data_IF_341972202116
#
_entry.id   IF_341972202116
#
_cell.length_a   1.000
_cell.length_b   1.000
_cell.length_c   1.000
_cell.angle_alpha   90.00
_cell.angle_beta   90.00
_cell.angle_gamma   90.00
#
_symmetry.space_group_name_H-M   'P 1'
#
loop_
_entity.id
_entity.type
_entity.pdbx_description
1 polymer ?
#
# COMPACT_ATOMS: atom_id res chain seq x y z
N UNK A 1 23.43 3.16 -24.36
CA UNK A 1 22.46 2.58 -25.11
C UNK A 1 21.69 2.80 -24.21
N UNK A 2 21.95 2.43 -22.33
CA UNK A 2 21.33 2.19 -21.68
C UNK A 2 20.02 2.99 -20.55
N UNK A 3 20.75 4.25 -21.00
CA UNK A 3 19.60 5.38 -20.52
C UNK A 3 18.56 5.47 -20.89
N UNK A 4 18.61 5.22 -22.27
CA UNK A 4 16.92 5.50 -22.77
C UNK A 4 16.28 4.34 -22.63
N UNK A 5 16.58 2.98 -22.26
CA UNK A 5 15.72 1.94 -22.27
C UNK A 5 15.36 2.06 -20.59
N UNK A 6 16.37 3.08 -19.72
CA UNK A 6 15.67 2.83 -18.27
C UNK A 6 14.27 3.84 -17.81
N UNK A 7 14.40 4.86 -18.88
CA UNK A 7 13.91 6.28 -18.78
C UNK A 7 12.11 5.36 -19.20
N UNK A 8 12.78 4.70 -20.33
CA UNK A 8 11.09 3.98 -21.28
C UNK A 8 10.50 3.08 -20.33
N UNK A 9 11.25 2.23 -19.84
CA UNK A 9 10.56 1.30 -18.66
C UNK A 9 10.33 1.86 -17.78
N UNK A 10 10.70 2.66 -16.84
CA UNK A 10 9.86 3.50 -15.49
C UNK A 10 9.11 4.66 -16.24
N UNK A 11 8.85 4.88 -17.36
CA UNK A 11 7.43 5.34 -17.95
C UNK A 11 6.58 4.84 -17.93
N UNK A 12 7.05 3.68 -18.74
CA UNK A 12 5.59 2.27 -19.13
C UNK A 12 5.60 1.92 -17.69
N UNK A 13 6.69 1.52 -16.50
CA UNK A 13 6.05 1.49 -15.25
C UNK A 13 4.91 2.40 -14.39
N UNK A 14 5.46 3.83 -14.35
CA UNK A 14 4.50 4.91 -14.08
C UNK A 14 2.98 5.02 -14.78
N UNK A 15 3.08 4.69 -15.87
CA UNK A 15 2.03 4.97 -16.79
C UNK A 15 1.13 3.48 -16.44
N UNK A 16 1.47 2.48 -16.37
CA UNK A 16 1.19 0.99 -16.06
C UNK A 16 0.04 1.17 -14.80
N UNK A 17 0.58 1.75 -13.47
CA UNK A 17 0.41 1.65 -12.64
C UNK A 17 -0.47 2.72 -12.13
N UNK A 18 -0.20 3.84 -12.68
CA UNK A 18 -1.10 5.09 -12.20
C UNK A 18 -2.86 4.53 -12.38
N UNK A 19 -3.19 4.01 -13.66
CA UNK A 19 -4.53 3.48 -13.54
C UNK A 19 -5.08 2.25 -12.38
N UNK A 20 -4.16 1.21 -12.13
CA UNK A 20 -4.12 0.66 -11.66
C UNK A 20 -4.36 0.84 -9.71
N UNK A 21 -3.65 2.37 -9.59
CA UNK A 21 -3.47 2.89 -8.28
C UNK A 21 -5.07 3.17 -8.11
N UNK A 22 -5.45 4.16 -9.51
CA UNK A 22 -6.89 4.87 -9.26
C UNK A 22 -7.90 4.16 -9.17
N UNK A 23 -8.26 2.91 -9.90
CA UNK A 23 -9.14 2.23 -9.49
C UNK A 23 -8.97 1.55 -7.77
N UNK A 24 -7.58 1.16 -7.52
CA UNK A 24 -7.59 0.78 -6.45
C UNK A 24 -8.18 1.77 -5.25
N UNK A 25 -7.85 3.00 -5.50
CA UNK A 25 -7.99 4.27 -4.38
C UNK A 25 -9.29 4.88 -4.60
N UNK A 26 -9.87 4.23 -5.71
CA UNK A 26 -11.45 4.54 -6.04
C UNK A 26 -12.23 3.71 -5.35
N UNK A 27 -12.01 2.57 -5.35
CA UNK A 27 -12.46 1.14 -4.51
C UNK A 27 -12.58 1.67 -2.71
N UNK A 28 -11.52 2.16 -2.72
CA UNK A 28 -11.28 2.52 -1.14
C UNK A 28 -12.23 2.31 -0.11
N UNK A 29 -13.92 3.05 -0.77
CA UNK A 29 -14.82 3.48 0.36
C UNK A 29 -15.68 1.92 -0.02
N UNK A 30 -14.87 1.23 -0.65
CA UNK A 30 -16.07 -0.21 -0.78
C UNK A 30 -15.00 -1.04 0.45
N UNK A 31 -15.36 -1.38 1.91
CA UNK A 31 -14.89 -1.98 2.79
C UNK A 31 -14.67 -3.61 2.58
N UNK A 32 -15.90 -4.26 1.53
CA UNK A 32 -15.94 -5.37 1.21
C UNK A 32 -14.59 -5.62 0.30
N UNK A 33 -14.92 -4.67 -0.65
CA UNK A 33 -13.54 -4.68 -1.74
C UNK A 33 -12.32 -4.65 -1.49
N UNK A 34 -12.11 -3.98 0.09
CA UNK A 34 -10.70 -3.79 0.90
C UNK A 34 -10.38 -5.13 1.45
N UNK A 35 -11.53 -5.76 1.58
CA UNK A 35 -10.81 -6.97 2.66
C UNK A 35 -10.92 -8.25 2.49
N UNK A 36 -11.45 -8.05 0.99
CA UNK A 36 -10.48 -9.13 -0.02
C UNK A 36 -9.14 -8.94 -0.41
N UNK A 37 -8.48 -7.76 0.01
CA UNK A 37 -7.22 -7.62 -0.16
C UNK A 37 -5.82 -8.24 1.06
N UNK A 38 -4.94 -9.05 0.31
CA UNK A 38 -4.16 -9.95 0.88
C UNK A 38 -3.41 -8.32 1.88
N UNK A 39 -2.78 -8.51 3.38
CA UNK A 39 -1.99 -7.57 3.66
C UNK A 39 -0.84 -8.04 2.88
N UNK A 40 -0.54 -9.02 3.33
CA UNK A 40 0.77 -9.55 3.27
C UNK A 40 1.29 -9.47 1.75
N UNK A 41 0.80 -9.02 0.33
CA UNK A 41 0.51 -8.65 -0.98
C UNK A 41 1.04 -6.89 -1.06
N UNK A 42 0.34 -6.34 -0.15
CA UNK A 42 0.61 -4.61 -0.06
C UNK A 42 1.90 -4.73 0.83
N UNK A 43 2.07 -5.47 1.71
CA UNK A 43 3.51 -5.57 2.69
C UNK A 43 4.24 -5.55 1.97
N UNK A 44 4.92 -6.64 0.75
CA UNK A 44 5.47 -7.33 -0.12
C UNK A 44 6.01 -6.15 -1.07
N UNK A 45 4.87 -5.50 -1.50
CA UNK A 45 4.96 -4.49 -3.03
C UNK A 45 5.82 -2.81 -2.37
N UNK A 46 5.21 -3.17 -0.97
CA UNK A 46 5.59 -1.64 0.05
C UNK A 46 7.05 -1.95 0.12
N UNK A 47 7.35 -2.64 1.06
CA UNK A 47 9.19 -2.82 1.16
C UNK A 47 9.95 -3.17 -0.20
N UNK A 48 9.51 -3.72 -1.52
CA UNK A 48 10.16 -3.61 -2.33
C UNK A 48 10.22 -2.39 -3.04
N UNK A 49 9.46 -1.61 -3.21
CA UNK A 49 9.05 -0.14 -3.50
C UNK A 49 10.36 0.53 -2.40
N UNK A 50 10.28 0.42 -1.25
CA UNK A 50 11.51 0.78 -0.73
C UNK A 50 12.94 0.82 -1.14
N UNK A 51 13.00 -0.62 -1.22
CA UNK A 51 14.03 -1.37 -1.80
C UNK A 51 14.72 -0.68 -2.75
N UNK A 52 13.73 -0.36 -4.07
CA UNK A 52 14.39 0.14 -5.28
C UNK A 52 14.77 1.53 -5.09
N UNK A 53 13.47 1.88 -3.92
CA UNK A 53 14.11 3.61 -3.78
C UNK A 53 15.54 3.32 -3.33
N UNK A 54 15.88 3.16 -2.25
CA UNK A 54 17.25 3.11 -1.87
C UNK A 54 18.27 2.43 -2.62
N UNK A 55 17.83 1.47 -3.78
CA UNK A 55 19.39 1.04 -4.84
C UNK A 55 18.72 2.02 -5.43
N UNK A 56 17.76 2.48 -6.24
CA UNK A 56 18.24 3.51 -7.29
C UNK A 56 18.71 4.89 -6.88
N UNK A 57 18.84 5.48 -5.22
CA UNK A 57 19.38 6.48 -4.81
C UNK A 57 20.85 6.05 -4.74
N UNK A 58 21.22 4.95 -3.86
CA UNK A 58 22.67 4.46 -3.68
C UNK A 58 23.45 4.35 -5.24
N UNK A 59 22.73 4.19 -5.94
CA UNK A 59 23.41 3.93 -7.52
C UNK A 59 23.08 4.98 -8.51
N UNK A 60 22.76 6.04 -8.11
CA UNK A 60 22.19 7.71 -9.23
C UNK A 60 21.43 7.17 -10.28
N UNK A 61 20.76 6.20 -10.10
CA UNK A 61 19.62 5.68 -11.21
C UNK A 61 18.33 6.53 -11.36
N UNK A 62 18.53 7.76 -11.45
CA UNK A 62 17.37 8.10 -11.45
C UNK A 62 16.09 7.57 -12.47
N UNK A 63 16.26 7.00 -13.45
CA UNK A 63 14.67 5.66 -13.80
C UNK A 63 14.06 5.36 -13.30
N UNK A 64 14.89 4.51 -12.11
CA UNK A 64 14.33 3.28 -10.97
C UNK A 64 13.77 4.19 -9.56
N UNK A 65 14.63 5.29 -9.35
CA UNK A 65 14.35 5.78 -8.30
C UNK A 65 12.75 6.59 -8.33
N UNK A 66 12.73 7.23 -9.57
CA UNK A 66 11.29 8.77 -9.90
C UNK A 66 10.30 7.54 -9.55
N UNK A 67 10.08 6.34 -10.64
CA UNK A 67 8.49 5.64 -10.74
C UNK A 67 8.31 4.96 -9.22
N UNK A 68 10.17 4.57 -8.64
CA UNK A 68 9.18 3.82 -7.07
C UNK A 68 9.29 4.99 -6.19
N UNK A 69 9.34 6.05 -5.95
CA UNK A 69 8.80 7.35 -5.60
C UNK A 69 7.82 7.80 -5.65
N UNK A 70 7.45 7.62 -6.61
CA UNK A 70 5.57 7.80 -7.10
C UNK A 70 4.66 6.34 -6.25
N UNK A 71 5.20 5.12 -6.60
CA UNK A 71 4.36 3.82 -6.47
C UNK A 71 4.45 3.85 -5.17
N UNK A 72 5.84 3.79 -4.53
CA UNK A 72 5.71 2.97 -3.17
C UNK A 72 5.05 3.83 -1.95
N UNK A 73 4.46 5.08 -2.07
CA UNK A 73 3.52 6.11 -0.98
C UNK A 73 2.05 5.67 -1.52
N UNK A 74 1.55 5.12 -2.85
CA UNK A 74 0.32 4.92 -3.12
C UNK A 74 0.58 3.82 -2.32
N UNK A 75 1.59 2.36 -2.62
CA UNK A 75 1.30 0.84 -2.03
C UNK A 75 1.08 1.06 -0.33
N UNK A 76 1.86 2.34 0.42
CA UNK A 76 1.86 2.35 1.64
C UNK A 76 0.62 2.72 2.03
N UNK A 77 -0.19 3.60 1.04
CA UNK A 77 -1.33 4.28 1.85
C UNK A 77 -2.36 2.97 1.80
N UNK A 78 -2.76 2.40 0.66
CA UNK A 78 -3.53 1.49 0.86
C UNK A 78 -3.22 0.14 1.78
N UNK A 79 -1.79 -0.37 2.21
CA UNK A 79 -1.70 -0.85 3.20
C UNK A 79 -2.63 -0.13 4.35
N UNK A 80 -2.17 1.09 4.55
CA UNK A 80 -2.47 1.92 5.68
C UNK A 80 -4.27 1.65 5.98
N UNK A 81 -4.71 1.80 5.09
CA UNK A 81 -6.29 1.84 4.66
C UNK A 81 -6.78 0.22 5.23
N UNK A 82 -5.89 -0.86 4.57
CA UNK A 82 -6.54 -1.91 4.90
C UNK A 82 -6.26 -2.76 6.14
N UNK A 83 -4.66 -1.87 7.20
CA UNK A 83 -5.05 -1.86 8.51
C UNK A 83 -5.48 -1.22 9.48
N UNK A 84 -6.16 -0.02 8.73
CA UNK A 84 -7.09 0.60 10.01
C UNK A 84 -8.68 0.33 9.68
N UNK A 85 -8.96 -0.53 8.83
CA UNK A 85 -10.20 -1.62 8.39
C UNK A 85 -10.48 -2.75 8.87
N UNK A 86 -9.46 -3.74 9.15
CA UNK A 86 -9.21 -4.75 10.35
C UNK A 86 -9.12 -4.41 11.44
N UNK A 87 -8.47 -3.54 11.94
CA UNK A 87 -8.52 -3.16 13.30
C UNK A 87 -10.06 -2.38 13.78
N UNK A 88 -11.50 -2.39 13.07
CA UNK A 88 -12.11 -1.71 13.24
C UNK A 88 -13.57 -2.97 13.22
N UNK A 89 -13.14 -4.34 13.13
CA UNK A 89 -13.82 -5.26 12.85
C UNK A 89 -13.42 -6.27 14.45
N UNK A 90 -13.28 -6.26 15.13
CA UNK A 90 -12.97 -6.47 16.32
C UNK A 90 -14.24 -6.01 17.64
N UNK A 91 -15.16 -7.00 17.68
CA UNK A 91 -15.94 -6.61 18.65
C UNK A 91 -15.76 -6.27 20.18
N UNK A 92 -16.02 -5.48 20.70
CA UNK A 92 -16.00 -4.99 21.76
C UNK A 92 -15.88 -6.22 22.75
N UNK A 93 -15.02 -6.82 23.49
CA UNK A 93 -14.55 -7.53 24.49
C UNK A 93 -15.52 -7.95 25.67
N UNK A 94 -16.72 -8.78 25.35
CA UNK A 94 -17.67 -9.46 26.03
C UNK A 94 -17.34 -9.62 27.41
N UNK A 95 -16.29 -10.14 28.11
CA UNK A 95 -15.84 -10.10 29.40
C UNK A 95 -15.75 -8.69 29.79
N UNK A 96 -15.79 -7.49 29.47
CA UNK A 96 -15.85 -6.23 29.98
C UNK A 96 -17.26 -5.88 30.18
N UNK A 97 -18.07 -6.55 29.43
CA UNK A 97 -19.48 -6.16 29.99
C UNK A 97 -20.22 -7.32 31.16
N UNK A 98 -19.40 -8.12 31.13
CA UNK A 98 -19.83 -9.14 32.03
C UNK A 98 -19.35 -8.76 33.66
N UNK A 99 -18.10 -8.02 33.84
CA UNK A 99 -17.32 -7.58 34.97
C UNK A 99 -18.00 -6.61 35.61
N UNK A 100 -19.32 -5.92 35.22
CA UNK A 100 -20.38 -5.32 36.04
C UNK A 100 -21.55 -5.55 36.07
N UNK A 101 -22.27 -6.54 37.49
CA UNK A 101 -23.36 -6.62 37.31
C UNK A 101 -23.88 -5.45 38.65
N UNK A 102 -22.85 -4.92 39.14
CA UNK A 102 -23.69 -4.27 40.30
C UNK A 102 -23.44 -2.38 40.18
N UNK A 103 -24.08 -2.02 39.48
CA UNK A 103 -23.99 -0.46 38.94
C UNK A 103 -25.05 0.05 39.22
N UNK A 104 -26.13 -0.30 40.55
CA UNK A 104 -27.14 0.52 41.10
C UNK A 104 -28.60 0.02 40.30
#
# INVERSE_FOLDING_TARGET
MSLALGWLVGVIDVAQFLPHARHTIDKRHDAQAMSGLSVWTWTIATVQGVAWIVYGAANGLMPILLPNLVITPVCAAILALRLASGRRSEPPDPSAQERNPSGR
#
